data_IF_311053340126
#
_entry.id   IF_311053340126
#
_cell.length_a   1.000
_cell.length_b   1.000
_cell.length_c   1.000
_cell.angle_alpha   90.00
_cell.angle_beta   90.00
_cell.angle_gamma   90.00
#
_symmetry.space_group_name_H-M   'P 1'
#
loop_
_entity.id
_entity.type
_entity.pdbx_description
1 polymer ?
#
# COMPACT_ATOMS: atom_id res chain seq x y z
N UNK A 1 32.39 11.61 -18.11
CA UNK A 1 32.13 10.92 -16.61
C UNK A 1 33.34 9.08 -17.12
N UNK A 2 33.81 8.90 -16.21
CA UNK A 2 34.34 7.36 -16.96
C UNK A 2 33.28 5.95 -16.03
N UNK A 3 33.33 5.73 -16.15
CA UNK A 3 32.23 4.05 -16.31
C UNK A 3 32.81 4.00 -15.18
N UNK A 4 34.43 4.03 -15.41
CA UNK A 4 34.97 2.62 -13.96
C UNK A 4 35.26 3.83 -12.37
N UNK A 5 35.00 4.92 -12.92
CA UNK A 5 34.73 6.17 -11.11
C UNK A 5 32.90 5.50 -10.69
N UNK A 6 32.06 5.29 -11.44
CA UNK A 6 31.07 5.02 -11.09
C UNK A 6 30.49 3.46 -9.96
N UNK A 7 31.99 2.90 -11.57
CA UNK A 7 32.17 1.48 -9.94
C UNK A 7 32.79 1.55 -8.63
N UNK A 8 33.50 2.50 -8.90
CA UNK A 8 34.21 2.84 -7.79
C UNK A 8 33.34 3.36 -6.15
N UNK A 9 32.75 4.42 -7.07
CA UNK A 9 31.85 4.61 -5.79
C UNK A 9 30.80 3.66 -5.68
N UNK A 10 30.08 3.11 -6.38
CA UNK A 10 29.16 2.12 -6.04
C UNK A 10 29.68 0.60 -4.99
N UNK A 11 31.59 0.59 -5.25
CA UNK A 11 32.03 -0.17 -4.57
C UNK A 11 32.38 0.33 -2.75
N UNK A 12 32.64 1.40 -3.14
CA UNK A 12 32.96 2.38 -1.71
C UNK A 12 31.43 2.02 -0.81
N UNK A 13 30.55 2.21 -1.84
CA UNK A 13 28.77 2.23 -1.08
C UNK A 13 28.49 1.24 -0.25
N UNK A 14 29.02 -0.04 -0.85
CA UNK A 14 28.60 -1.22 -0.46
C UNK A 14 29.99 -1.45 0.99
N UNK A 15 31.14 -1.25 0.78
CA UNK A 15 32.19 -1.39 1.87
C UNK A 15 32.23 -0.38 3.20
N UNK A 16 31.16 0.89 2.79
CA UNK A 16 31.02 1.85 3.91
C UNK A 16 29.72 2.33 4.56
N UNK A 17 28.68 0.74 4.17
CA UNK A 17 27.41 0.87 4.71
C UNK A 17 26.79 2.51 4.25
N UNK A 18 26.73 2.55 3.19
CA UNK A 18 26.44 3.90 2.55
C UNK A 18 25.04 3.33 1.31
N UNK A 19 23.67 4.20 2.15
CA UNK A 19 22.73 3.92 1.94
C UNK A 19 22.20 4.52 0.45
N UNK A 20 22.67 6.08 0.24
CA UNK A 20 22.62 6.56 -0.75
C UNK A 20 23.73 7.76 -0.71
N UNK A 21 23.81 7.88 -2.24
CA UNK A 21 24.89 8.96 -2.81
C UNK A 21 24.66 10.19 -3.54
N UNK A 22 24.91 11.73 -3.70
CA UNK A 22 24.13 12.45 -4.18
C UNK A 22 25.32 13.57 -4.39
N UNK A 23 25.51 13.28 -5.98
CA UNK A 23 26.87 14.32 -6.84
C UNK A 23 26.23 15.25 -7.82
N UNK A 24 26.54 16.66 -7.46
CA UNK A 24 25.70 17.91 -8.38
C UNK A 24 27.19 18.60 -8.67
N UNK A 25 27.58 18.49 -10.40
CA UNK A 25 28.89 19.76 -10.70
C UNK A 25 28.02 20.37 -12.20
N UNK A 26 28.34 21.09 -12.39
CA UNK A 26 28.39 22.23 -13.86
C UNK A 26 27.13 21.50 -14.75
N UNK A 27 26.05 21.26 -14.05
CA UNK A 27 24.28 20.65 -14.83
C UNK A 27 24.05 19.65 -14.59
N UNK A 28 25.28 18.76 -14.07
CA UNK A 28 25.02 17.29 -13.94
C UNK A 28 24.79 16.70 -12.66
N UNK A 29 23.76 16.05 -12.12
CA UNK A 29 23.25 15.38 -10.91
C UNK A 29 23.32 14.02 -11.15
N UNK A 30 23.85 13.13 -10.05
CA UNK A 30 24.13 11.79 -10.08
C UNK A 30 23.38 11.13 -8.35
N UNK A 31 22.49 10.32 -8.67
CA UNK A 31 21.95 10.06 -7.72
C UNK A 31 22.31 8.32 -7.43
N UNK A 32 22.85 7.91 -6.45
CA UNK A 32 22.40 6.06 -6.04
C UNK A 32 22.23 6.01 -4.83
N UNK A 33 21.65 5.20 -4.98
CA UNK A 33 20.75 4.25 -3.74
C UNK A 33 21.20 2.90 -3.65
N UNK A 34 21.17 2.31 -2.15
CA UNK A 34 20.97 0.73 -2.08
C UNK A 34 20.21 0.68 -1.19
N UNK A 35 19.11 0.24 -2.25
CA UNK A 35 17.45 -0.14 -1.35
C UNK A 35 17.37 -1.44 -1.33
N UNK A 36 17.69 -1.99 0.19
CA UNK A 36 16.93 -2.97 0.76
C UNK A 36 16.04 -2.84 1.83
N UNK A 37 14.78 -2.71 1.35
CA UNK A 37 13.73 -2.99 2.71
C UNK A 37 13.54 -2.35 3.27
N UNK A 38 12.55 -1.96 4.08
CA UNK A 38 11.45 -1.79 5.15
C UNK A 38 11.68 -0.41 6.44
N UNK A 39 10.80 0.09 6.67
CA UNK A 39 10.25 1.43 7.66
C UNK A 39 10.40 1.03 8.99
N UNK A 40 9.55 2.05 9.91
CA UNK A 40 9.41 3.40 9.78
C UNK A 40 9.59 4.04 11.10
N UNK A 41 10.06 5.41 10.92
CA UNK A 41 9.89 6.01 12.67
C UNK A 41 8.73 6.90 13.19
N UNK A 42 7.92 7.15 14.32
CA UNK A 42 6.72 7.13 14.75
C UNK A 42 7.62 8.72 15.28
N UNK A 43 6.38 9.61 15.48
CA UNK A 43 6.81 10.39 16.59
C UNK A 43 5.66 10.80 17.05
N UNK A 44 5.07 10.35 18.47
CA UNK A 44 4.00 10.35 19.27
C UNK A 44 4.28 11.89 19.54
N UNK A 45 3.50 12.58 19.39
CA UNK A 45 2.98 13.80 20.29
C UNK A 45 2.12 13.87 21.20
N UNK A 46 1.95 14.22 22.52
CA UNK A 46 1.10 13.93 23.59
C UNK A 46 0.60 15.21 23.55
N UNK A 47 -0.77 15.31 24.23
CA UNK A 47 -1.59 16.34 24.17
C UNK A 47 -1.77 17.36 25.10
N UNK A 48 -1.58 18.93 25.05
CA UNK A 48 -1.85 19.54 26.02
C UNK A 48 -3.21 19.89 26.36
N UNK A 49 -3.64 20.49 26.80
CA UNK A 49 -5.21 20.87 27.29
C UNK A 49 -5.31 21.98 27.37
N UNK A 50 -6.28 22.68 26.63
CA UNK A 50 -7.15 24.24 25.96
C UNK A 50 -8.78 24.59 26.30
N UNK A 51 -8.95 25.19 26.88
CA UNK A 51 -10.00 25.08 27.56
C UNK A 51 -11.42 25.71 26.23
N UNK A 52 -12.28 24.97 26.75
CA UNK A 52 -14.27 25.47 26.70
C UNK A 52 -14.12 26.48 25.61
N UNK A 53 -15.15 25.68 24.86
CA UNK A 53 -16.60 27.05 24.63
C UNK A 53 -17.38 25.76 23.69
N UNK A 54 -18.82 25.74 23.89
CA UNK A 54 -19.59 24.44 23.65
C UNK A 54 -20.65 24.51 22.73
N UNK A 55 -20.15 23.46 22.23
CA UNK A 55 -21.85 22.45 21.72
C UNK A 55 -22.28 23.41 20.27
N UNK A 56 -23.05 22.51 19.43
CA UNK A 56 -23.42 20.54 19.99
C UNK A 56 -23.27 19.86 18.05
N UNK A 57 -23.24 18.46 19.00
CA UNK A 57 -23.51 17.00 17.98
C UNK A 57 -22.99 17.03 16.25
N UNK A 58 -22.00 15.90 16.83
CA UNK A 58 -22.02 14.88 15.87
C UNK A 58 -21.74 13.42 16.52
N UNK A 59 -22.53 12.43 15.86
CA UNK A 59 -22.57 11.02 16.26
C UNK A 59 -20.94 10.44 16.23
N UNK A 60 -20.87 9.63 17.36
CA UNK A 60 -19.37 8.76 16.88
C UNK A 60 -20.87 7.46 16.82
N UNK A 61 -19.79 6.35 16.17
CA UNK A 61 -18.83 6.30 16.61
C UNK A 61 -17.94 5.28 15.14
N UNK A 62 -16.56 5.44 15.42
CA UNK A 62 -15.40 4.82 14.84
C UNK A 62 -14.50 3.45 15.16
N UNK A 63 -15.70 2.45 14.93
CA UNK A 63 -15.36 1.37 15.86
C UNK A 63 -13.82 0.66 15.59
N UNK A 64 -12.84 0.36 16.93
CA UNK A 64 -11.46 0.47 17.35
C UNK A 64 -11.19 -1.04 16.28
N UNK A 65 -10.22 -1.10 15.23
CA UNK A 65 -9.53 -2.42 14.85
C UNK A 65 -8.89 -2.59 15.81
N UNK A 66 -9.17 -3.70 16.77
CA UNK A 66 -7.69 -4.28 16.80
C UNK A 66 -6.77 -5.28 15.92
N UNK A 67 -5.59 -5.50 16.17
CA UNK A 67 -4.88 -6.28 14.93
C UNK A 67 -5.37 -7.82 15.29
N UNK A 68 -6.31 -8.08 14.14
CA UNK A 68 -6.82 -8.85 14.02
C UNK A 68 -5.40 -10.21 13.86
N UNK A 69 -5.41 -11.30 14.61
CA UNK A 69 -4.64 -12.49 14.90
C UNK A 69 -4.06 -12.87 13.04
N UNK A 70 -2.64 -12.65 13.20
CA UNK A 70 -1.88 -13.54 12.03
C UNK A 70 -2.36 -15.29 11.69
N UNK A 71 -3.75 -15.48 11.42
CA UNK A 71 -3.81 -16.92 11.36
C UNK A 71 -3.19 -16.92 9.97
N UNK A 72 -2.24 -18.57 10.61
CA UNK A 72 -1.04 -19.00 9.81
C UNK A 72 -1.57 -19.23 8.17
N UNK A 73 -1.15 -18.85 7.20
CA UNK A 73 -1.58 -18.70 5.92
C UNK A 73 -2.44 -18.00 5.38
N UNK A 74 -3.13 -16.86 5.78
CA UNK A 74 -3.90 -15.71 5.69
C UNK A 74 -2.85 -14.72 5.39
N UNK A 75 -2.91 -14.33 3.78
CA UNK A 75 -2.05 -13.50 3.42
C UNK A 75 -3.26 -12.02 3.63
N UNK A 76 -3.36 -10.73 3.55
CA UNK A 76 -3.74 -9.73 2.83
C UNK A 76 -3.64 -9.22 1.63
N UNK A 77 -4.38 -8.89 0.73
CA UNK A 77 -4.20 -7.65 -0.66
C UNK A 77 -4.99 -6.36 0.11
N UNK A 78 -4.09 -5.23 -0.39
CA UNK A 78 -4.39 -3.88 0.36
C UNK A 78 -4.89 -3.29 -0.53
N UNK A 79 -4.80 -2.14 -0.51
CA UNK A 79 -5.20 -0.99 -1.64
C UNK A 79 -3.83 -0.14 -1.94
N UNK A 80 -3.08 -0.31 -2.95
CA UNK A 80 -1.86 0.93 -3.56
C UNK A 80 -1.99 2.26 -3.24
N UNK A 81 -3.76 2.78 -3.66
CA UNK A 81 -3.78 3.99 -3.67
C UNK A 81 -5.08 4.46 -3.18
N UNK A 82 -5.48 5.38 -3.09
CA UNK A 82 -6.62 6.47 -2.52
C UNK A 82 -7.60 6.48 -3.79
N UNK A 83 -8.82 5.72 -3.81
CA UNK A 83 -9.96 5.97 -4.02
C UNK A 83 -11.24 5.23 -4.07
N UNK A 84 -11.78 4.90 -4.86
CA UNK A 84 -13.55 4.40 -5.02
C UNK A 84 -12.97 2.88 -5.17
N UNK A 85 -13.14 1.94 -4.37
CA UNK A 85 -13.57 0.30 -4.72
C UNK A 85 -14.57 -0.28 -5.75
N UNK A 86 -14.42 -1.28 -6.69
CA UNK A 86 -15.46 -1.82 -7.57
C UNK A 86 -14.69 -3.13 -8.10
N UNK A 87 -15.91 -4.19 -7.69
CA UNK A 87 -15.95 -5.51 -7.53
C UNK A 87 -15.79 -5.97 -9.11
N UNK A 88 -16.16 -4.98 -9.79
CA UNK A 88 -16.32 -5.28 -11.57
C UNK A 88 -15.77 -4.30 -12.28
N UNK A 89 -15.61 -4.29 -14.19
CA UNK A 89 -15.02 -3.43 -14.75
C UNK A 89 -16.21 -2.44 -15.00
N UNK A 90 -17.42 -2.97 -14.78
CA UNK A 90 -18.49 -1.99 -14.64
C UNK A 90 -19.87 -2.65 -14.29
N UNK A 91 -20.72 -1.83 -14.36
CA UNK A 91 -21.80 -2.10 -13.16
C UNK A 91 -22.66 -3.29 -13.78
N UNK A 92 -22.64 -4.12 -14.79
CA UNK A 92 -23.42 -5.00 -15.76
C UNK A 92 -22.46 -6.38 -15.46
N UNK A 93 -21.16 -5.71 -15.68
CA UNK A 93 -19.78 -7.59 -15.34
C UNK A 93 -20.30 -8.02 -14.36
N UNK A 94 -19.72 -9.39 -14.05
CA UNK A 94 -19.27 -10.02 -13.06
C UNK A 94 -18.02 -9.56 -12.44
N UNK A 95 -18.05 -9.42 -11.06
CA UNK A 95 -17.01 -9.52 -10.10
C UNK A 95 -16.28 -10.22 -10.62
N UNK A 96 -15.12 -9.66 -10.71
CA UNK A 96 -13.73 -10.14 -10.92
C UNK A 96 -13.48 -11.17 -10.02
N UNK A 97 -13.53 -11.22 -9.13
CA UNK A 97 -13.64 -12.28 -7.90
C UNK A 97 -14.76 -12.35 -6.88
N UNK A 98 -14.94 -13.91 -6.37
CA UNK A 98 -16.01 -13.82 -5.42
C UNK A 98 -15.07 -14.70 -4.26
N UNK A 99 -15.91 -14.76 -3.10
CA UNK A 99 -15.33 -15.77 -1.86
C UNK A 99 -15.23 -17.02 -2.46
N UNK A 100 -14.21 -17.96 -2.23
CA UNK A 100 -13.80 -19.21 -2.68
C UNK A 100 -13.02 -19.13 -4.26
N UNK A 101 -12.95 -18.13 -4.65
CA UNK A 101 -11.95 -17.94 -6.20
C UNK A 101 -10.64 -18.00 -5.50
N UNK A 102 -10.09 -19.05 -6.50
CA UNK A 102 -8.75 -19.43 -6.91
C UNK A 102 -7.97 -18.02 -7.57
N UNK A 103 -7.14 -17.39 -7.26
CA UNK A 103 -6.65 -16.36 -7.38
C UNK A 103 -4.65 -16.63 -7.94
N UNK A 104 -4.37 -16.01 -8.93
CA UNK A 104 -2.82 -16.09 -8.91
C UNK A 104 -1.96 -14.40 -8.98
N UNK A 105 -0.89 -14.47 -8.81
CA UNK A 105 -0.25 -13.38 -9.25
C UNK A 105 -0.54 -11.80 -9.69
N UNK A 106 -1.02 -12.81 -10.98
CA UNK A 106 -1.62 -11.57 -12.20
C UNK A 106 -3.04 -11.46 -12.57
N UNK A 107 -3.74 -12.02 -11.32
CA UNK A 107 -4.94 -12.41 -11.51
C UNK A 107 -5.72 -10.46 -11.18
N UNK A 108 -6.69 -10.18 -11.86
CA UNK A 108 -7.23 -8.87 -11.59
C UNK A 108 -8.16 -9.42 -10.30
N UNK A 109 -8.29 -8.96 -9.28
CA UNK A 109 -9.49 -8.76 -8.18
C UNK A 109 -9.81 -7.80 -7.66
N UNK A 110 -9.94 -5.88 -8.32
CA UNK A 110 -10.54 -4.99 -8.08
C UNK A 110 -10.44 -4.07 -8.95
N UNK A 111 -11.14 -3.17 -9.23
CA UNK A 111 -10.61 -1.81 -9.44
C UNK A 111 -10.86 -0.40 -8.57
N UNK A 112 -10.00 -0.06 -8.60
CA UNK A 112 -9.36 1.18 -7.85
C UNK A 112 -9.92 2.57 -8.66
N UNK A 113 -10.99 3.05 -8.86
CA UNK A 113 -11.07 4.57 -9.41
C UNK A 113 -10.22 5.73 -8.39
N UNK A 114 -8.96 6.28 -9.42
CA UNK A 114 -8.84 7.47 -8.76
C UNK A 114 -8.54 8.44 -9.47
N UNK A 115 -8.98 9.44 -9.66
CA UNK A 115 -9.15 10.59 -10.52
C UNK A 115 -9.66 10.65 -11.70
N UNK A 116 -10.90 10.01 -12.15
CA UNK A 116 -11.56 9.05 -12.92
C UNK A 116 -10.64 8.12 -14.22
N UNK A 117 -9.29 7.07 -13.58
CA UNK A 117 -9.20 6.59 -14.08
C UNK A 117 -9.27 5.24 -12.78
N UNK A 118 -9.75 4.36 -13.78
CA UNK A 118 -10.22 2.95 -13.17
C UNK A 118 -8.73 2.08 -13.46
N UNK A 119 -8.16 1.95 -12.42
CA UNK A 119 -7.11 1.38 -12.21
C UNK A 119 -7.16 -0.32 -11.46
N UNK A 120 -6.86 -0.91 -12.70
CA UNK A 120 -6.65 -2.69 -12.19
C UNK A 120 -5.93 -3.32 -11.48
N UNK A 121 -6.43 -3.83 -10.13
CA UNK A 121 -5.08 -4.45 -9.07
C UNK A 121 -5.76 -5.87 -8.83
N UNK A 122 -3.99 -6.12 -9.38
CA UNK A 122 -3.79 -7.74 -9.38
C UNK A 122 -3.68 -8.25 -8.03
N UNK A 123 -3.73 -9.37 -7.66
CA UNK A 123 -3.54 -10.40 -6.57
C UNK A 123 -2.12 -10.34 -5.75
N UNK A 124 -0.69 -10.01 -6.73
CA UNK A 124 0.33 -10.64 -6.48
C UNK A 124 0.89 -11.24 -5.93
N UNK A 125 0.07 -12.15 -5.47
CA UNK A 125 0.40 -13.72 -4.64
C UNK A 125 -0.35 -14.32 -5.21
N UNK A 126 -0.51 -15.94 -5.11
CA UNK A 126 -1.25 -17.30 -5.17
C UNK A 126 -2.05 -18.37 -4.24
N UNK A 127 -3.64 -17.85 -3.98
CA UNK A 127 -4.24 -18.22 -3.43
C UNK A 127 -5.75 -18.63 -3.64
N UNK A 128 -6.43 -18.33 -2.57
CA UNK A 128 -8.10 -18.81 -2.37
C UNK A 128 -8.77 -17.49 -0.92
N UNK A 129 -9.61 -16.92 -2.00
CA UNK A 129 -10.21 -15.43 -1.53
C UNK A 129 -10.82 -16.09 -0.43
N UNK A 130 -11.04 -15.91 0.66
CA UNK A 130 -11.11 -16.11 1.83
C UNK A 130 -12.79 -15.11 2.55
N UNK A 131 -12.03 -13.35 2.15
CA UNK A 131 -13.15 -12.47 2.16
C UNK A 131 -12.96 -11.38 1.87
N UNK A 132 -13.84 -10.90 1.50
CA UNK A 132 -13.85 -9.38 0.92
C UNK A 132 -13.60 -8.08 1.88
N UNK A 133 -13.24 -7.42 1.72
CA UNK A 133 -13.30 -6.45 3.28
C UNK A 133 -14.03 -5.29 2.97
N UNK A 134 -14.02 -4.86 1.86
CA UNK A 134 -14.61 -3.11 1.86
C UNK A 134 -16.27 -3.84 0.23
N UNK A 135 -16.77 -3.15 0.72
CA UNK A 135 -17.89 -3.16 0.03
C UNK A 135 -17.87 -2.03 -2.01
N UNK A 136 -18.82 -2.57 -2.61
CA UNK A 136 -18.63 -2.17 -3.96
C UNK A 136 -19.22 -0.73 -3.64
N UNK A 137 -18.14 0.44 -4.72
CA UNK A 137 -18.56 1.59 -4.61
C UNK A 137 -18.02 2.60 -3.10
N UNK A 138 -17.97 1.44 -2.38
CA UNK A 138 -17.09 2.39 -1.17
C UNK A 138 -15.26 3.11 -1.52
N UNK A 139 -14.97 4.21 -0.72
CA UNK A 139 -13.64 4.36 -0.49
C UNK A 139 -12.53 3.92 0.18
N UNK A 140 -11.68 3.66 -0.31
CA UNK A 140 -10.34 3.32 0.08
C UNK A 140 -9.58 3.62 0.34
N UNK A 141 -8.56 3.87 1.32
CA UNK A 141 -7.28 4.32 1.25
C UNK A 141 -5.91 3.60 1.12
N UNK A 142 -4.54 4.19 1.30
CA UNK A 142 -3.78 3.80 0.83
C UNK A 142 -3.10 2.44 2.13
N UNK A 143 -3.26 1.50 1.65
CA UNK A 143 -2.65 -0.07 2.79
C UNK A 143 -3.80 -0.55 3.21
N UNK A 144 -5.21 0.37 2.97
CA UNK A 144 -6.66 -0.55 3.33
C UNK A 144 -6.52 -2.05 3.30
N UNK A 145 -7.18 -2.58 3.85
CA UNK A 145 -7.24 -3.94 3.45
C UNK A 145 -8.11 -4.38 2.35
N UNK A 146 -8.64 -5.12 1.62
CA UNK A 146 -9.27 -5.13 0.37
C UNK A 146 -10.26 -6.72 0.57
N UNK A 147 -8.81 -7.67 0.41
CA UNK A 147 -9.22 -9.07 0.38
C UNK A 147 -8.51 -10.45 1.45
N UNK A 148 -8.94 -11.22 2.13
CA UNK A 148 -7.96 -11.96 2.72
C UNK A 148 -7.83 -12.73 1.93
N UNK A 149 -6.74 -13.41 1.55
CA UNK A 149 -6.65 -14.54 0.55
C UNK A 149 -5.39 -15.53 1.46
N UNK A 150 -6.05 -17.14 1.85
CA UNK A 150 -5.64 -18.04 1.91
C UNK A 150 -4.52 -18.60 1.02
N UNK A 151 -3.43 -18.62 1.29
CA UNK A 151 -2.18 -19.57 0.36
C UNK A 151 -1.94 -20.42 1.06
N UNK A 152 -1.61 -21.67 -0.19
CA UNK A 152 -1.61 -22.80 -0.22
C UNK A 152 -0.13 -23.11 -0.43
#
# INVERSE_FOLDING_TARGET
>A
MDIKLIKQVVDLMKSSDISEFEFEEDGFKLRLSSQSAYAPQVIQAAPVPSAAAPAPASSAPAEASSPAAEEKGIVVIKSPMVGTFYRASSPESPAFVNVGAKVTADSIVCIIEAMKVMNEIQAELGGTITEVLVENGETVEYGQPLFKVKTV
#
